data_IF_762846143587
#
_entry.id   IF_762846143587
#
_cell.length_a   1.000
_cell.length_b   1.000
_cell.length_c   1.000
_cell.angle_alpha   90.00
_cell.angle_beta   90.00
_cell.angle_gamma   90.00
#
_symmetry.space_group_name_H-M   'P 1'
#
loop_
_entity.id
_entity.type
_entity.pdbx_description
1 polymer ?
#
# COMPACT_ATOMS: atom_id res chain seq x y z
N UNK A 1 -37.98 14.93 21.73
CA UNK A 1 -36.86 15.46 20.42
C UNK A 1 -36.80 14.21 19.30
N UNK A 2 -37.57 15.20 18.32
CA UNK A 2 -37.45 14.22 17.00
C UNK A 2 -36.49 13.62 16.46
N UNK A 3 -35.76 12.63 16.19
CA UNK A 3 -34.09 12.09 16.00
C UNK A 3 -34.06 12.79 14.43
N UNK A 4 -32.57 13.23 14.62
CA UNK A 4 -32.29 13.80 13.28
C UNK A 4 -32.07 11.70 12.61
N UNK A 5 -32.72 11.85 11.45
CA UNK A 5 -32.31 11.44 9.76
C UNK A 5 -31.66 11.49 9.78
N UNK A 6 -29.81 11.63 9.88
CA UNK A 6 -29.01 11.64 8.61
C UNK A 6 -29.56 11.12 7.74
N UNK A 7 -30.31 12.09 6.71
CA UNK A 7 -30.61 12.04 5.05
C UNK A 7 -29.16 11.78 4.28
N UNK A 8 -28.68 10.50 3.77
CA UNK A 8 -27.99 10.30 3.47
C UNK A 8 -27.38 11.40 1.95
N UNK A 9 -26.18 11.87 1.24
CA UNK A 9 -25.85 12.35 0.43
C UNK A 9 -26.33 12.36 -0.39
N UNK A 10 -27.65 13.21 -1.47
CA UNK A 10 -28.12 13.05 -2.54
C UNK A 10 -27.69 13.07 -3.73
N UNK A 11 -26.23 12.65 -3.59
CA UNK A 11 -25.16 12.83 -5.11
C UNK A 11 -24.32 11.58 -4.36
N UNK A 12 -23.78 11.10 -5.25
CA UNK A 12 -22.93 10.37 -5.29
C UNK A 12 -21.71 10.58 -4.48
N UNK A 13 -20.77 10.05 -3.75
CA UNK A 13 -19.25 10.14 -2.95
C UNK A 13 -18.27 9.65 -4.19
N UNK A 14 -18.34 10.96 -4.89
CA UNK A 14 -17.66 10.86 -6.75
C UNK A 14 -16.53 11.86 -6.14
N UNK A 15 -15.39 11.77 -6.92
CA UNK A 15 -14.24 12.82 -6.90
C UNK A 15 -14.63 13.97 -7.91
N UNK A 16 -15.35 13.47 -8.43
CA UNK A 16 -16.12 14.48 -9.31
C UNK A 16 -17.14 15.11 -8.84
N UNK A 17 -17.71 14.97 -8.05
CA UNK A 17 -18.47 15.77 -6.98
C UNK A 17 -18.32 16.64 -5.33
N UNK A 18 -16.82 16.27 -5.21
CA UNK A 18 -16.21 16.37 -3.66
C UNK A 18 -14.78 17.72 -3.77
N UNK A 19 -14.24 17.58 -5.06
CA UNK A 19 -13.16 18.75 -5.57
C UNK A 19 -13.09 19.59 -5.95
N UNK A 20 -13.89 20.45 -5.53
CA UNK A 20 -14.05 22.09 -6.07
C UNK A 20 -14.06 22.95 -5.21
N UNK A 21 -13.79 24.03 -5.60
CA UNK A 21 -13.33 25.54 -4.34
C UNK A 21 -12.72 26.42 -5.82
N UNK A 22 -12.88 28.04 -4.69
CA UNK A 22 -11.98 28.28 -5.45
C UNK A 22 -10.44 28.76 -6.07
N UNK A 23 -10.66 29.46 -6.60
CA UNK A 23 -8.98 29.12 -7.16
C UNK A 23 -8.77 28.12 -7.20
N UNK A 24 -9.38 27.08 -7.87
CA UNK A 24 -9.24 25.49 -8.36
C UNK A 24 -8.49 24.73 -6.75
N UNK A 25 -9.07 24.83 -6.12
CA UNK A 25 -8.50 24.46 -4.17
C UNK A 25 -8.51 22.96 -4.72
N UNK A 26 -9.55 22.12 -5.63
CA UNK A 26 -9.41 21.03 -5.29
C UNK A 26 -8.11 20.17 -6.14
N UNK A 27 -7.21 20.81 -7.15
CA UNK A 27 -6.52 19.96 -7.65
C UNK A 27 -5.30 19.38 -6.99
N UNK A 28 -5.17 20.45 -6.46
CA UNK A 28 -3.53 20.40 -5.06
C UNK A 28 -3.48 18.97 -4.67
N UNK A 29 -5.29 18.96 -3.60
CA UNK A 29 -5.19 17.33 -3.01
C UNK A 29 -5.23 16.73 -3.07
N UNK A 30 -5.52 16.54 -5.10
CA UNK A 30 -6.01 15.47 -6.16
C UNK A 30 -4.62 15.06 -6.48
N UNK A 31 -3.70 15.78 -6.91
CA UNK A 31 -2.16 15.80 -7.02
C UNK A 31 -1.24 15.23 -5.95
N UNK A 32 -1.52 15.79 -4.90
CA UNK A 32 -0.54 15.39 -3.51
C UNK A 32 -1.42 13.85 -3.39
N UNK A 33 -2.49 13.37 -3.29
CA UNK A 33 -2.74 12.29 -3.13
C UNK A 33 -2.25 11.46 -4.02
N UNK A 34 -2.07 11.67 -5.65
CA UNK A 34 -1.73 10.77 -6.47
C UNK A 34 -0.03 10.77 -6.48
N UNK A 35 0.47 11.90 -5.80
CA UNK A 35 2.02 11.48 -5.64
C UNK A 35 2.37 10.68 -4.32
N UNK A 36 1.57 10.77 -3.17
CA UNK A 36 1.64 9.81 -2.10
C UNK A 36 0.98 8.35 -2.44
N UNK A 37 -0.02 8.35 -3.29
CA UNK A 37 0.01 6.47 -3.70
C UNK A 37 1.10 6.10 -3.86
N UNK A 38 1.66 6.76 -5.24
CA UNK A 38 3.03 6.70 -5.92
C UNK A 38 4.38 6.14 -4.99
N UNK A 39 3.93 7.06 -3.92
CA UNK A 39 5.33 6.85 -2.73
C UNK A 39 4.76 5.56 -1.83
N UNK A 40 3.73 5.57 -1.64
CA UNK A 40 3.33 3.89 -0.80
C UNK A 40 3.53 2.81 -1.99
N UNK A 41 2.98 2.98 -3.28
CA UNK A 41 3.09 1.78 -4.13
C UNK A 41 4.66 1.27 -4.06
N UNK A 42 5.93 2.73 -4.15
CA UNK A 42 7.36 2.29 -4.13
C UNK A 42 8.16 1.60 -3.01
N UNK A 43 7.05 2.46 -1.54
CA UNK A 43 8.05 1.80 -0.35
C UNK A 43 7.48 -0.03 -0.19
N UNK A 44 6.40 0.01 -0.82
CA UNK A 44 5.32 -1.36 -0.31
C UNK A 44 6.36 -2.20 -1.61
N UNK A 45 6.40 -2.09 -2.66
CA UNK A 45 7.58 -2.46 -3.96
C UNK A 45 9.59 -3.06 -3.30
N UNK A 46 9.64 -1.82 -2.42
CA UNK A 46 10.81 -2.26 -1.83
C UNK A 46 11.06 -2.79 -0.75
N UNK A 47 9.90 -2.91 -0.18
CA UNK A 47 9.96 -3.85 1.39
C UNK A 47 9.71 -5.46 0.85
N UNK A 48 8.86 -5.68 -0.43
CA UNK A 48 8.54 -6.83 -0.72
C UNK A 48 9.88 -7.65 -1.45
N UNK A 49 10.82 -6.81 -1.89
CA UNK A 49 11.71 -7.25 -2.53
C UNK A 49 13.16 -7.40 -1.40
N UNK A 50 12.84 -6.83 -0.53
CA UNK A 50 14.32 -6.96 0.65
C UNK A 50 13.43 -8.32 1.06
N UNK A 51 12.53 -8.28 1.51
CA UNK A 51 11.58 -9.83 2.12
C UNK A 51 11.97 -11.03 1.04
N UNK A 52 11.78 -11.36 -0.39
CA UNK A 52 12.19 -12.08 -1.31
C UNK A 52 13.50 -12.15 -1.24
N UNK A 53 14.46 -11.17 -0.89
CA UNK A 53 16.19 -11.44 -0.97
C UNK A 53 16.79 -12.33 0.41
N UNK A 54 15.84 -11.56 1.62
CA UNK A 54 16.16 -12.65 2.65
C UNK A 54 15.81 -14.17 2.77
N UNK A 55 14.39 -14.48 2.21
CA UNK A 55 13.86 -16.02 1.48
C UNK A 55 14.88 -16.57 1.00
N UNK A 56 15.34 -16.02 0.11
CA UNK A 56 16.21 -16.72 -0.60
C UNK A 56 17.68 -16.89 -0.65
N UNK A 57 17.99 -16.01 0.63
CA UNK A 57 19.21 -16.44 1.27
C UNK A 57 18.90 -17.56 2.17
N UNK A 58 17.88 -17.33 2.81
CA UNK A 58 17.38 -18.42 3.74
C UNK A 58 17.51 -19.73 3.32
N UNK A 59 16.28 -20.01 2.21
CA UNK A 59 16.11 -21.61 1.32
C UNK A 59 17.77 -21.93 0.78
N UNK A 60 18.54 -20.30 0.17
CA UNK A 60 19.95 -21.75 -0.11
C UNK A 60 20.96 -21.64 1.14
N UNK A 61 20.96 -20.95 2.44
CA UNK A 61 21.34 -21.89 3.23
C UNK A 61 21.04 -23.17 3.93
N UNK A 62 19.45 -23.28 3.98
CA UNK A 62 18.60 -24.31 4.58
C UNK A 62 19.12 -25.73 3.34
N UNK A 63 19.33 -25.74 1.89
CA UNK A 63 20.17 -26.11 0.80
C UNK A 63 21.28 -26.28 0.85
N UNK A 64 21.81 -25.81 1.45
CA UNK A 64 23.28 -26.25 1.69
C UNK A 64 23.42 -27.42 3.11
N UNK A 65 23.20 -26.61 4.42
CA UNK A 65 22.36 -27.56 5.77
C UNK A 65 22.12 -29.03 4.78
N UNK A 66 21.04 -29.13 3.97
CA UNK A 66 20.26 -30.21 4.12
C UNK A 66 21.12 -31.49 3.26
N UNK A 67 22.54 -31.04 2.35
CA UNK A 67 23.00 -31.43 1.75
C UNK A 67 24.94 -32.01 2.52
N UNK A 68 25.05 -31.91 3.79
CA UNK A 68 25.95 -32.13 4.84
C UNK A 68 25.81 -33.53 5.13
N UNK A 69 26.47 -34.49 5.01
CA UNK A 69 26.79 -35.41 5.13
C UNK A 69 27.27 -35.26 6.81
N UNK A 70 26.19 -36.50 7.25
CA UNK A 70 26.26 -36.37 9.29
C UNK A 70 26.28 -38.14 8.99
N UNK A 71 26.92 -38.07 10.60
CA UNK A 71 27.08 -39.54 11.02
C UNK A 71 28.67 -40.58 9.97
N UNK A 72 29.59 -39.89 9.70
CA UNK A 72 31.17 -40.46 9.01
C UNK A 72 31.74 -41.18 10.23
N UNK A 73 31.55 -42.38 10.12
CA UNK A 73 33.15 -43.33 11.05
C UNK A 73 33.84 -43.12 10.06
#
# INVERSE_FOLDING_TARGET
>A
MPGTVSEGPSVALSFANNFWGKDDAGVNPLLERMHNAKQTCDELKAFYNARSSLEEEYARKLLALSRKPLGSQ
#
